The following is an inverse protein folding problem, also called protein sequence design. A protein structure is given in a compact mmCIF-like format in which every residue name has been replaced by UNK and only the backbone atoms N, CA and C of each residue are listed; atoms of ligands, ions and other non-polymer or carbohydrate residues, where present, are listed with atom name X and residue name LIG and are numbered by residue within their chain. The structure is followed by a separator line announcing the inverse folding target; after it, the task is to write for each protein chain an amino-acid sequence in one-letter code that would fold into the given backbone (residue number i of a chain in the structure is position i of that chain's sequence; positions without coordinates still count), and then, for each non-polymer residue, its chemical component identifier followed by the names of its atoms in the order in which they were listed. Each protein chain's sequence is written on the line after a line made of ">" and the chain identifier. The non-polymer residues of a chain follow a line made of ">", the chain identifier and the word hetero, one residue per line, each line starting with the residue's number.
data_IF_939599617525
#
_entry.id   IF_939599617525
#
_cell.length_a   1.000
_cell.length_b   1.000
_cell.length_c   1.000
_cell.angle_alpha   90.00
_cell.angle_beta   90.00
_cell.angle_gamma   90.00
#
_symmetry.space_group_name_H-M   'P 1'
#
loop_
_entity.id
_entity.type
_entity.pdbx_description
1 polymer ?
#
# COMPACT_ATOMS: atom_id res chain seq x y z
N UNK A 1 10.38 3.33 -8.34
CA UNK A 1 9.41 4.21 -8.11
C UNK A 1 9.69 4.42 -6.34
N UNK A 2 10.58 5.32 -5.74
CA UNK A 2 10.86 5.75 -4.14
C UNK A 2 9.35 6.97 -3.89
N UNK A 3 9.15 6.77 -2.93
CA UNK A 3 8.09 7.99 -2.35
C UNK A 3 9.13 9.28 -1.83
N UNK A 4 9.06 10.09 -2.70
CA UNK A 4 9.72 10.87 -2.50
C UNK A 4 9.30 12.38 -1.14
N UNK A 5 10.67 13.13 -0.41
CA UNK A 5 9.41 13.88 0.89
C UNK A 5 8.74 14.84 0.04
N UNK A 6 8.39 15.20 -1.07
CA UNK A 6 7.55 16.14 -1.48
C UNK A 6 5.97 15.33 -1.61
N UNK A 7 6.45 13.85 -2.00
CA UNK A 7 5.29 13.25 -2.32
C UNK A 7 4.43 12.63 -0.88
N UNK A 8 5.53 12.81 -0.17
CA UNK A 8 4.87 12.29 1.46
C UNK A 8 4.47 13.40 2.09
N UNK A 9 5.06 14.68 1.78
CA UNK A 9 4.48 15.74 2.55
C UNK A 9 2.93 16.40 1.79
N UNK A 10 3.08 15.92 0.72
CA UNK A 10 1.54 16.49 -0.27
C UNK A 10 0.35 15.02 0.36
N UNK A 11 1.09 14.12 0.67
CA UNK A 11 0.09 13.26 1.20
C UNK A 11 -0.16 13.41 2.55
N UNK A 12 0.67 14.11 3.00
CA UNK A 12 0.00 14.67 4.56
C UNK A 12 -0.58 15.76 4.47
N UNK A 13 -0.02 16.47 3.72
CA UNK A 13 -1.21 18.11 3.46
C UNK A 13 -2.46 17.79 3.07
N UNK A 14 -2.51 16.63 2.03
CA UNK A 14 -4.00 16.46 1.29
C UNK A 14 -5.24 15.48 1.97
N UNK A 15 -4.15 14.59 2.67
CA UNK A 15 -4.73 14.21 4.39
C UNK A 15 -5.70 15.11 5.23
N UNK A 16 -4.82 16.08 5.34
CA UNK A 16 -5.43 17.01 6.62
C UNK A 16 -6.26 18.46 6.00
N UNK A 17 -5.70 18.84 4.65
CA UNK A 17 -6.94 19.30 4.41
C UNK A 17 -8.09 19.38 3.46
N UNK A 18 -7.88 18.04 2.91
CA UNK A 18 -8.97 17.70 1.79
C UNK A 18 -9.22 16.14 1.71
N UNK A 19 -9.81 15.95 2.94
CA UNK A 19 -9.81 14.21 3.66
C UNK A 19 -10.81 13.72 2.15
N UNK A 20 -11.43 14.03 1.77
CA UNK A 20 -12.30 13.72 0.48
C UNK A 20 -11.67 13.32 -1.01
N UNK A 21 -10.38 13.90 -0.85
CA UNK A 21 -9.69 13.55 -2.09
C UNK A 21 -9.35 11.96 -1.77
N UNK A 22 -9.34 11.50 -0.69
CA UNK A 22 -8.50 10.00 -0.81
C UNK A 22 -10.05 9.00 -1.40
N UNK A 23 -11.15 9.26 -1.00
CA UNK A 23 -12.55 8.80 -1.39
C UNK A 23 -12.80 9.14 -2.80
N UNK A 24 -11.93 10.03 -3.73
CA UNK A 24 -12.13 10.32 -4.59
C UNK A 24 -11.57 9.65 -5.20
N UNK A 25 -10.23 9.53 -5.05
CA UNK A 25 -9.49 8.47 -6.21
C UNK A 25 -9.39 7.53 -5.89
N UNK A 26 -10.04 6.97 -4.67
CA UNK A 26 -10.09 4.88 -4.70
C UNK A 26 -11.19 5.22 -5.73
N UNK A 27 -12.45 5.97 -5.57
CA UNK A 27 -13.92 5.26 -6.63
C UNK A 27 -13.40 5.69 -8.01
N UNK A 28 -12.09 6.68 -8.72
CA UNK A 28 -12.06 6.64 -9.77
C UNK A 28 -10.56 5.74 -10.03
N UNK A 29 -10.28 4.99 -9.86
CA UNK A 29 -8.58 4.54 -9.47
C UNK A 29 -9.04 3.00 -10.90
N UNK A 30 -8.18 3.27 -11.63
CA UNK A 30 -7.89 2.19 -12.75
C UNK A 30 -8.03 0.83 -12.34
N UNK A 31 -8.80 0.34 -12.30
CA UNK A 31 -9.09 -0.99 -12.10
C UNK A 31 -8.65 -2.17 -13.16
N UNK A 32 -7.94 -3.47 -12.65
CA UNK A 32 -7.26 -4.71 -13.50
C UNK A 32 -8.18 -5.60 -13.76
N UNK A 33 -8.35 -6.11 -14.10
CA UNK A 33 -8.93 -7.35 -14.05
C UNK A 33 -8.23 -8.50 -13.19
N UNK A 34 -8.95 -9.16 -11.96
CA UNK A 34 -8.66 -9.80 -10.89
C UNK A 34 -7.73 -11.14 -11.81
N UNK A 35 -7.76 -11.56 -12.86
CA UNK A 35 -6.99 -12.71 -13.29
C UNK A 35 -6.85 -12.07 -15.20
N UNK A 36 -5.60 -12.17 -15.34
CA UNK A 36 -5.42 -12.17 -17.33
C UNK A 36 -5.69 -13.38 -17.70
N UNK A 37 -6.20 -13.12 -19.02
CA UNK A 37 -6.07 -14.55 -20.31
C UNK A 37 -4.83 -15.41 -19.82
N UNK A 38 -5.11 -16.70 -19.43
CA UNK A 38 -3.40 -17.34 -19.09
C UNK A 38 -3.20 -17.61 -17.89
N UNK A 39 -3.77 -16.60 -17.06
CA UNK A 39 -3.06 -16.34 -15.77
C UNK A 39 -3.97 -17.32 -14.69
N UNK A 40 -3.29 -18.41 -13.97
CA UNK A 40 -3.94 -19.35 -13.13
C UNK A 40 -3.74 -18.80 -11.29
N UNK A 41 -2.55 -17.88 -11.59
CA UNK A 41 -2.31 -17.61 -10.08
C UNK A 41 -2.29 -16.25 -9.58
N UNK A 42 -2.49 -15.50 -8.74
CA UNK A 42 -2.29 -14.30 -8.27
C UNK A 42 -1.33 -14.55 -7.25
N UNK A 43 -0.40 -12.97 -7.08
CA UNK A 43 0.41 -13.12 -6.21
C UNK A 43 0.02 -11.73 -5.25
N UNK A 44 0.09 -11.56 -4.08
CA UNK A 44 -0.31 -10.42 -3.29
C UNK A 44 0.47 -10.24 -2.21
N UNK A 45 0.86 -8.96 -1.76
CA UNK A 45 1.32 -8.32 -1.01
C UNK A 45 0.43 -8.34 0.44
N UNK A 46 0.66 -8.88 1.63
CA UNK A 46 -0.22 -8.58 2.92
C UNK A 46 0.45 -7.75 3.31
N UNK A 47 -0.31 -6.61 4.06
CA UNK A 47 0.43 -5.38 4.84
C UNK A 47 -0.37 -4.72 6.05
N UNK A 48 -1.20 -5.67 6.54
CA UNK A 48 -2.73 -5.41 7.54
C UNK A 48 -1.71 -5.74 9.33
N UNK A 49 -0.26 -6.25 9.21
CA UNK A 49 -0.16 -6.85 10.40
C UNK A 49 0.10 -5.35 11.43
N UNK A 50 0.31 -4.47 10.94
CA UNK A 50 0.34 -3.39 12.08
C UNK A 50 -0.72 -2.87 12.62
N UNK A 51 -1.87 -2.88 11.96
CA UNK A 51 -2.89 -2.66 12.34
C UNK A 51 -3.34 -3.71 13.57
N UNK A 52 -2.54 -4.88 13.47
CA UNK A 52 -2.64 -6.05 14.95
C UNK A 52 -1.76 -5.79 16.01
N UNK A 53 -1.03 -4.51 15.68
CA UNK A 53 -0.06 -4.28 16.73
C UNK A 53 1.19 -5.32 16.17
N UNK A 54 1.41 -6.06 15.30
CA UNK A 54 2.72 -7.32 14.55
C UNK A 54 3.20 -6.13 13.92
N UNK A 55 4.82 -5.64 14.38
CA UNK A 55 5.34 -5.04 13.75
C UNK A 55 6.59 -6.06 13.62
N UNK A 56 7.05 -6.69 13.98
CA UNK A 56 8.23 -7.34 14.00
C UNK A 56 8.76 -8.31 12.65
N UNK A 57 9.37 -8.20 12.19
CA UNK A 57 9.62 -9.22 11.02
C UNK A 57 11.29 -9.98 11.20
N UNK A 58 11.42 -10.68 11.14
CA UNK A 58 12.34 -11.65 11.79
C UNK A 58 12.83 -10.93 12.97
N UNK A 59 14.70 -10.93 13.23
CA UNK A 59 15.26 -10.20 13.80
C UNK A 59 15.10 -9.26 14.39
N UNK A 60 14.25 -8.28 13.82
CA UNK A 60 14.14 -6.67 13.59
C UNK A 60 12.38 -6.53 14.39
N UNK A 61 12.14 -5.87 15.76
CA UNK A 61 11.11 -5.88 16.08
C UNK A 61 10.26 -4.43 16.14
N UNK A 62 10.66 -3.69 15.08
CA UNK A 62 10.07 -2.37 14.48
C UNK A 62 10.16 -2.50 12.99
N UNK A 63 10.53 -3.26 12.26
CA UNK A 63 10.56 -3.65 11.08
C UNK A 63 9.11 -2.80 10.29
N UNK A 64 8.16 -2.94 10.98
CA UNK A 64 7.09 -2.08 10.00
C UNK A 64 6.62 -1.08 10.93
N UNK A 65 7.26 -0.81 11.72
CA UNK A 65 6.83 0.53 12.61
C UNK A 65 6.58 1.74 12.33
N UNK A 66 7.69 1.44 11.19
CA UNK A 66 7.52 3.37 10.31
C UNK A 66 6.91 3.17 9.29
N UNK A 67 5.84 3.67 9.12
CA UNK A 67 4.87 4.13 8.47
C UNK A 67 5.32 4.72 6.80
N UNK A 68 6.12 5.43 6.70
CA UNK A 68 6.48 5.94 5.68
C UNK A 68 7.12 4.91 4.89
N UNK A 69 8.45 4.24 5.53
CA UNK A 69 9.11 3.38 4.69
C UNK A 69 8.39 1.97 4.16
N UNK A 70 7.11 2.00 5.08
CA UNK A 70 6.41 0.81 4.56
C UNK A 70 5.56 0.63 3.29
N UNK A 71 5.09 2.66 3.62
CA UNK A 71 4.51 2.77 2.19
C UNK A 71 5.54 2.70 1.22
N UNK A 72 6.85 3.53 1.14
CA UNK A 72 8.02 2.87 -0.06
C UNK A 72 7.97 1.88 -0.01
N UNK A 73 8.17 0.50 0.38
CA UNK A 73 8.81 -0.99 0.62
C UNK A 73 7.05 -1.43 -0.44
N UNK A 74 5.76 -1.28 -0.12
CA UNK A 74 4.66 -1.45 -0.79
C UNK A 74 4.66 -0.89 -1.99
N UNK A 75 5.11 0.47 -2.29
CA UNK A 75 5.50 1.11 -4.08
C UNK A 75 6.26 0.36 -4.44
N UNK A 76 7.40 -0.28 -3.77
CA UNK A 76 8.44 -0.91 -4.61
C UNK A 76 7.74 -2.05 -5.25
N UNK A 77 6.65 -2.94 -4.51
CA UNK A 77 6.24 -4.15 -4.71
C UNK A 77 5.74 -3.93 -5.95
N UNK A 78 4.72 -3.14 -6.06
CA UNK A 78 3.30 -2.57 -6.69
C UNK A 78 4.14 -2.07 -7.85
N UNK A 79 5.36 -1.93 -8.32
CA UNK A 79 6.24 -1.66 -9.64
C UNK A 79 5.85 -3.06 -10.47
N UNK A 80 5.97 -4.09 -9.63
CA UNK A 80 5.66 -5.26 -10.79
C UNK A 80 4.27 -5.51 -11.13
N UNK A 81 3.95 -5.87 -12.08
CA UNK A 81 3.02 -5.63 -13.03
C UNK A 81 2.11 -6.75 -12.43
N UNK A 82 2.53 -7.54 -12.09
CA UNK A 82 1.75 -9.17 -11.51
C UNK A 82 1.38 -8.95 -10.00
N UNK A 83 2.30 -8.18 -9.36
CA UNK A 83 2.14 -8.37 -8.08
C UNK A 83 1.05 -7.23 -7.64
N UNK A 84 0.01 -7.50 -6.49
CA UNK A 84 -1.46 -7.22 -6.20
C UNK A 84 -1.04 -6.30 -4.65
N UNK A 85 -1.85 -5.81 -3.98
CA UNK A 85 -2.21 -5.53 -2.54
C UNK A 85 -2.96 -6.41 -2.13
N UNK A 86 -3.15 -6.95 -0.94
CA UNK A 86 -4.23 -7.13 -0.19
C UNK A 86 -3.82 -6.19 1.05
N UNK A 87 -5.38 -5.85 1.36
CA UNK A 87 -5.66 -5.07 2.90
C UNK A 87 -6.37 -5.76 3.57
N UNK A 88 -6.35 -7.05 4.05
CA UNK A 88 -7.03 -7.61 4.99
C UNK A 88 -7.78 -6.93 6.02
N UNK A 89 -8.40 -5.36 6.38
CA UNK A 89 -8.77 -4.80 7.04
C UNK A 89 -9.47 -3.52 6.32
N UNK A 90 -10.33 -3.71 5.58
CA UNK A 90 -11.57 -3.06 5.71
C UNK A 90 -12.77 -3.16 5.86
N UNK A 91 -12.81 -2.84 7.32
CA UNK A 91 -14.17 -2.84 8.06
C UNK A 91 -14.43 -1.64 8.83
#
# INVERSE_FOLDING_TARGET
>A
MRLTDAQWAELLRVRATDPAAIAHAYATRRRRPLLRPGQHTLFLVAADHPARGALAVGGDPTAMANRRSLLGRLLTALEKPDVGLSLIHLS
#
